data_IF_594165805268
#
_entry.id   IF_594165805268
#
_cell.length_a   1.000
_cell.length_b   1.000
_cell.length_c   1.000
_cell.angle_alpha   90.00
_cell.angle_beta   90.00
_cell.angle_gamma   90.00
#
_symmetry.space_group_name_H-M   'P 1'
#
loop_
_entity.id
_entity.type
_entity.pdbx_description
1 polymer ?
#
# COMPACT_ATOMS: atom_id res chain seq x y z
N UNK A 1 3.74 -22.74 3.88
CA UNK A 1 4.75 -21.78 4.52
C UNK A 1 3.74 -20.78 5.46
N UNK A 2 4.14 -20.56 6.77
CA UNK A 2 3.26 -19.69 7.62
C UNK A 2 3.94 -18.18 6.87
N UNK A 3 2.81 -17.74 6.44
CA UNK A 3 2.88 -15.75 6.09
C UNK A 3 3.68 -15.16 7.16
N UNK A 4 5.11 -14.01 6.54
CA UNK A 4 5.67 -13.22 7.64
C UNK A 4 4.23 -12.48 8.26
N UNK A 5 4.97 -12.16 9.97
CA UNK A 5 3.65 -11.88 10.67
C UNK A 5 3.67 -10.25 10.09
N UNK A 6 4.87 -9.46 9.86
CA UNK A 6 4.73 -8.06 9.47
C UNK A 6 4.34 -8.15 8.01
N UNK A 7 4.30 -8.94 7.05
CA UNK A 7 2.83 -9.10 5.78
C UNK A 7 1.61 -8.95 6.26
N UNK A 8 1.35 -9.95 7.53
CA UNK A 8 0.09 -9.63 8.18
C UNK A 8 -0.65 -8.47 8.65
N UNK A 9 0.46 -7.85 9.15
CA UNK A 9 0.18 -6.46 10.16
C UNK A 9 0.20 -5.31 9.25
N UNK A 10 1.16 -5.01 8.00
CA UNK A 10 1.34 -4.04 7.12
C UNK A 10 -0.31 -4.56 6.33
N UNK A 11 -0.61 -5.76 5.78
CA UNK A 11 -1.98 -5.82 4.96
C UNK A 11 -3.27 -5.46 6.20
N UNK A 12 -3.08 -5.42 7.31
CA UNK A 12 -4.48 -5.60 8.33
C UNK A 12 -4.51 -4.01 8.41
N UNK A 13 -3.66 -2.74 8.10
CA UNK A 13 -3.10 -1.64 8.50
C UNK A 13 -4.16 -0.82 7.16
N UNK A 14 -3.17 -1.35 6.06
CA UNK A 14 -3.91 -1.27 4.94
C UNK A 14 -5.48 -1.41 4.65
N UNK A 15 -5.97 -2.33 4.93
CA UNK A 15 -7.19 -2.69 5.15
C UNK A 15 -7.86 -1.78 5.79
N UNK A 16 -7.74 -1.37 6.74
CA UNK A 16 -8.33 -0.65 8.05
C UNK A 16 -8.15 0.87 6.96
N UNK A 17 -7.06 1.06 6.39
CA UNK A 17 -7.01 2.53 5.79
C UNK A 17 -8.46 2.44 4.61
N UNK A 18 -8.33 1.16 4.08
CA UNK A 18 -8.98 1.47 2.92
C UNK A 18 -10.45 1.49 3.41
N UNK A 19 -11.25 0.97 4.51
CA UNK A 19 -12.12 0.59 4.98
C UNK A 19 -12.61 2.42 5.70
N UNK A 20 -11.71 2.66 6.23
CA UNK A 20 -11.90 4.15 6.68
C UNK A 20 -12.24 5.35 5.32
N UNK A 21 -11.21 4.64 4.35
CA UNK A 21 -11.71 5.82 3.30
C UNK A 21 -12.74 5.67 2.62
N UNK A 22 -13.31 4.24 1.99
CA UNK A 22 -14.58 4.19 1.83
C UNK A 22 -15.48 4.88 2.84
N UNK A 23 -15.73 4.70 4.39
CA UNK A 23 -16.88 4.97 4.92
C UNK A 23 -16.91 6.58 5.07
N UNK A 24 -15.46 7.37 4.77
CA UNK A 24 -15.35 8.74 4.70
C UNK A 24 -15.61 9.61 3.58
N UNK A 25 -15.47 8.75 2.28
CA UNK A 25 -16.53 8.92 1.31
C UNK A 25 -17.45 9.05 1.24
N UNK A 26 -18.07 8.02 1.68
CA UNK A 26 -19.78 7.52 1.68
C UNK A 26 -20.59 8.62 2.57
N UNK A 27 -20.03 8.59 4.02
CA UNK A 27 -20.77 9.05 5.11
C UNK A 27 -20.58 10.01 5.92
N UNK A 28 -19.35 10.92 5.49
CA UNK A 28 -18.97 12.18 5.46
C UNK A 28 -18.66 13.31 4.10
N UNK A 29 -18.69 14.59 4.99
CA UNK A 29 -17.71 15.45 4.29
C UNK A 29 -16.46 15.26 4.15
N UNK A 30 -16.34 14.87 2.82
CA UNK A 30 -14.91 14.87 2.04
C UNK A 30 -14.29 15.74 2.27
N UNK A 31 -14.65 17.56 2.29
CA UNK A 31 -13.82 18.63 2.51
C UNK A 31 -13.43 18.92 4.02
N UNK A 32 -13.94 18.15 4.99
CA UNK A 32 -14.02 18.40 6.43
C UNK A 32 -12.79 18.19 6.88
N UNK A 33 -11.46 17.76 6.27
CA UNK A 33 -9.76 17.78 6.74
C UNK A 33 -8.94 19.43 5.90
N UNK A 34 -8.45 19.59 7.23
CA UNK A 34 -7.69 20.75 6.82
C UNK A 34 -6.63 20.47 6.09
N UNK A 35 -5.89 19.18 6.06
CA UNK A 35 -5.53 18.94 4.83
C UNK A 35 -5.84 17.33 4.08
N UNK A 36 -6.60 17.53 2.37
CA UNK A 36 -6.90 16.33 1.77
C UNK A 36 -6.58 16.00 1.63
N UNK A 37 -6.97 13.71 1.26
CA UNK A 37 -6.01 12.94 1.30
C UNK A 37 -5.39 12.77 -0.10
N UNK A 38 -6.70 13.70 -1.16
CA UNK A 38 -5.40 13.71 -2.36
C UNK A 38 -4.25 15.08 -2.55
N UNK A 39 -4.50 15.92 -1.36
CA UNK A 39 -3.65 16.81 -0.97
C UNK A 39 -2.50 15.83 -0.22
N UNK A 40 -2.00 15.08 0.31
CA UNK A 40 -1.12 14.21 0.72
C UNK A 40 -0.64 13.20 -0.59
N UNK A 41 -1.12 13.43 -1.33
CA UNK A 41 -0.90 12.54 -2.40
C UNK A 41 -0.31 14.15 -3.61
N UNK A 42 -0.14 14.89 -3.33
CA UNK A 42 0.42 15.77 -4.48
C UNK A 42 -0.53 16.28 -5.51
N UNK A 43 -2.11 16.22 -4.81
CA UNK A 43 -3.28 16.27 -5.98
C UNK A 43 -4.14 17.16 -5.31
N UNK A 44 -4.14 18.51 -5.12
CA UNK A 44 -4.56 19.41 -4.75
C UNK A 44 -6.42 19.70 -4.99
N UNK A 45 -5.87 19.57 -6.80
CA UNK A 45 -7.36 20.02 -7.30
C UNK A 45 -8.04 18.54 -7.74
N UNK A 46 -7.50 17.84 -7.07
CA UNK A 46 -8.47 16.07 -8.00
C UNK A 46 -9.46 16.13 -6.74
N UNK A 47 -10.76 15.42 -6.89
CA UNK A 47 -12.07 15.54 -6.61
C UNK A 47 -11.47 14.24 -4.79
N UNK A 48 -11.77 14.88 -4.13
CA UNK A 48 -11.55 14.46 -2.78
C UNK A 48 -11.87 12.93 -3.16
N UNK A 49 -13.64 13.01 -2.75
CA UNK A 49 -14.35 11.61 -2.55
C UNK A 49 -13.86 10.44 -3.68
N UNK A 50 -14.21 10.97 -5.22
CA UNK A 50 -13.54 10.35 -6.45
C UNK A 50 -12.19 9.52 -5.77
N UNK A 51 -10.68 10.53 -5.33
CA UNK A 51 -9.73 10.26 -5.05
C UNK A 51 -9.67 8.76 -4.02
N UNK A 52 -10.51 9.13 -2.82
CA UNK A 52 -10.55 8.45 -1.66
C UNK A 52 -10.92 6.73 -2.05
N UNK A 53 -11.95 6.95 -3.07
CA UNK A 53 -12.78 5.69 -3.76
C UNK A 53 -11.32 4.39 -4.58
N UNK A 54 -10.87 5.58 -5.33
CA UNK A 54 -10.02 5.17 -5.99
C UNK A 54 -8.79 4.13 -5.21
N UNK A 55 -8.22 5.30 -4.35
CA UNK A 55 -7.41 4.57 -3.50
C UNK A 55 -7.88 3.77 -2.84
N UNK A 56 -8.63 3.62 -2.42
CA UNK A 56 -9.37 2.36 -1.46
C UNK A 56 -9.34 0.86 -2.34
N UNK A 57 -9.83 1.12 -3.50
CA UNK A 57 -9.38 0.01 -4.66
C UNK A 57 -8.13 -0.20 -4.53
N UNK A 58 -7.45 0.69 -5.12
CA UNK A 58 -6.46 0.15 -5.64
C UNK A 58 -5.31 -0.02 -4.41
N UNK A 59 -5.68 -0.03 -2.93
CA UNK A 59 -5.34 -0.43 -1.71
C UNK A 59 -5.39 -1.66 -1.79
N UNK A 60 -6.91 -2.24 -1.76
CA UNK A 60 -7.52 -3.91 -2.04
C UNK A 60 -6.74 -3.96 -2.54
N UNK A 61 -6.71 -4.05 -4.03
CA UNK A 61 -5.80 -4.98 -4.91
C UNK A 61 -4.01 -5.03 -4.73
N UNK A 62 -3.43 -4.40 -3.79
CA UNK A 62 -1.98 -4.26 -3.40
C UNK A 62 -2.41 -5.68 -2.29
N UNK A 63 -2.99 -5.25 -1.60
CA UNK A 63 -3.06 -5.98 -0.17
C UNK A 63 -3.40 -7.36 -0.46
N UNK A 64 -4.49 -7.32 -1.32
CA UNK A 64 -4.60 -8.51 -1.76
C UNK A 64 -3.37 -9.82 -2.50
N UNK A 65 -2.84 -9.03 -3.37
CA UNK A 65 -1.60 -9.51 -4.26
C UNK A 65 -0.26 -10.03 -2.96
N UNK A 66 0.04 -8.76 -1.98
CA UNK A 66 0.76 -9.05 -1.03
C UNK A 66 0.47 -9.77 0.05
N UNK A 67 -0.81 -10.04 0.48
CA UNK A 67 -1.14 -11.02 1.65
C UNK A 67 -1.30 -12.53 1.04
N UNK A 68 -1.18 -12.96 -0.37
CA UNK A 68 -1.22 -13.99 -0.69
C UNK A 68 0.71 -14.24 -0.90
N UNK A 69 1.45 -13.36 -0.91
CA UNK A 69 2.83 -13.85 -0.97
C UNK A 69 2.68 -13.46 -2.46
N UNK A 70 2.10 -13.03 -3.69
CA UNK A 70 2.52 -13.16 -5.09
C UNK A 70 3.64 -12.00 -5.31
N UNK A 71 4.17 -13.07 -6.56
CA UNK A 71 5.23 -11.57 -7.01
C UNK A 71 4.81 -10.37 -7.34
N UNK A 72 3.58 -10.27 -8.06
CA UNK A 72 2.95 -8.75 -8.36
C UNK A 72 2.63 -7.83 -7.26
N UNK A 73 2.11 -8.64 -6.20
CA UNK A 73 1.62 -7.93 -5.10
C UNK A 73 2.83 -7.49 -4.36
N UNK A 74 4.43 -8.09 -3.89
CA UNK A 74 5.48 -7.53 -4.33
C UNK A 74 5.74 -6.14 -4.75
N UNK A 75 5.94 -6.38 -6.21
CA UNK A 75 6.31 -5.07 -6.48
C UNK A 75 5.19 -4.21 -6.41
N UNK A 76 3.91 -3.97 -6.75
CA UNK A 76 2.96 -2.51 -6.40
C UNK A 76 3.25 -2.45 -4.92
N UNK A 77 3.21 -3.31 -4.03
CA UNK A 77 3.65 -2.37 -2.42
C UNK A 77 4.94 -1.76 -2.49
N UNK A 78 6.33 -2.45 -3.40
CA UNK A 78 7.51 -1.70 -3.71
C UNK A 78 7.05 -0.61 -4.18
N UNK A 79 6.48 -0.28 -5.55
CA UNK A 79 5.66 0.78 -6.55
C UNK A 79 5.26 1.87 -5.46
N UNK A 80 3.96 1.45 -4.41
CA UNK A 80 3.59 1.86 -3.91
C UNK A 80 3.94 2.45 -2.66
N UNK A 81 5.03 1.77 -1.61
CA UNK A 81 5.11 2.61 -0.97
C UNK A 81 6.66 3.61 -0.77
N UNK A 82 7.70 3.05 -2.57
CA UNK A 82 8.32 4.27 -3.10
C UNK A 82 7.92 5.03 -3.30
N UNK A 83 7.23 5.34 -4.35
CA UNK A 83 6.12 6.50 -5.02
C UNK A 83 5.09 7.25 -3.81
N UNK A 84 4.85 6.93 -3.00
CA UNK A 84 3.96 7.31 -1.74
C UNK A 84 5.10 8.28 -0.89
N UNK A 85 6.33 7.54 -0.51
CA UNK A 85 7.55 8.10 0.24
C UNK A 85 8.12 8.95 -0.49
N UNK A 86 7.78 9.15 -1.82
CA UNK A 86 9.34 10.77 -2.53
C UNK A 86 8.04 11.40 -2.58
N UNK A 87 7.09 11.15 -2.87
CA UNK A 87 5.99 12.45 -2.68
C UNK A 87 5.51 12.74 -1.00
N UNK A 88 5.88 12.32 -0.23
CA UNK A 88 5.55 12.62 1.05
C UNK A 88 7.06 13.43 1.45
N UNK A 89 8.16 12.60 1.23
CA UNK A 89 9.68 13.82 1.30
C UNK A 89 9.58 15.24 0.91
N UNK A 90 8.89 15.00 -0.95
CA UNK A 90 8.97 16.23 -1.10
C UNK A 90 8.13 17.05 -0.46
N UNK A 91 6.72 16.93 0.19
CA UNK A 91 5.63 17.77 0.58
C UNK A 91 6.22 18.14 1.67
N UNK A 92 6.84 17.35 2.30
CA UNK A 92 7.29 17.52 3.87
C UNK A 92 8.45 18.81 3.79
N UNK A 93 9.50 18.54 2.34
CA UNK A 93 10.09 19.70 2.52
C UNK A 93 9.00 21.35 2.33
N UNK A 94 8.41 20.98 1.47
CA UNK A 94 7.63 22.64 1.09
C UNK A 94 6.37 22.25 2.25
N UNK A 95 5.99 21.55 3.41
CA UNK A 95 5.11 22.27 3.92
C UNK A 95 5.30 21.58 5.03
N UNK A 96 5.64 22.37 6.09
CA UNK A 96 6.24 21.72 7.74
C UNK A 96 4.95 21.12 8.38
N UNK A 97 3.97 20.35 8.08
CA UNK A 97 2.51 19.74 8.35
C UNK A 97 3.09 18.24 9.05
N UNK A 98 3.05 17.57 10.17
CA UNK A 98 3.17 16.16 10.61
C UNK A 98 2.60 15.40 9.60
N UNK A 99 1.37 15.56 9.30
CA UNK A 99 1.04 14.25 8.19
C UNK A 99 2.36 13.63 7.71
N UNK A 100 2.79 14.55 6.86
CA UNK A 100 3.71 14.07 5.41
C UNK A 100 5.17 13.28 6.18
N UNK A 101 5.73 14.12 7.40
CA UNK A 101 7.01 13.17 8.10
C UNK A 101 5.92 11.88 8.24
N UNK A 102 5.18 11.65 8.75
CA UNK A 102 4.56 10.41 9.53
C UNK A 102 4.73 9.21 7.88
N UNK A 103 3.94 10.15 6.63
CA UNK A 103 3.47 9.13 5.79
C UNK A 103 4.75 9.15 5.13
N UNK A 104 5.84 9.12 5.53
CA UNK A 104 7.25 9.26 4.76
C UNK A 104 7.80 7.99 5.78
N UNK A 105 7.74 8.28 6.49
CA UNK A 105 8.71 7.24 7.72
C UNK A 105 7.56 6.05 7.43
N UNK A 106 6.86 5.64 7.77
CA UNK A 106 5.29 4.85 7.64
C UNK A 106 6.11 3.64 5.90
N UNK A 107 5.94 4.88 5.09
CA UNK A 107 6.26 4.08 3.61
C UNK A 107 7.87 3.49 3.21
N UNK A 108 8.84 4.33 3.87
CA UNK A 108 10.24 3.56 4.48
C UNK A 108 10.38 2.48 4.93
N UNK A 109 9.51 2.22 6.39
CA UNK A 109 9.52 0.87 6.82
C UNK A 109 8.56 0.20 6.10
N UNK A 110 7.38 0.01 5.45
CA UNK A 110 7.07 -0.59 4.60
C UNK A 110 7.71 -1.11 3.54
N UNK A 111 8.58 -0.39 2.59
CA UNK A 111 9.61 -0.12 1.60
C UNK A 111 10.62 -1.66 2.65
N UNK A 112 11.24 -1.18 3.61
CA UNK A 112 12.62 -2.01 4.20
C UNK A 112 12.25 -3.27 4.42
N UNK A 113 11.05 -3.10 4.77
CA UNK A 113 10.23 -4.42 4.92
C UNK A 113 9.99 -5.18 4.34
N UNK A 114 9.40 -5.08 3.16
CA UNK A 114 8.96 -5.79 2.53
C UNK A 114 10.26 -6.40 1.32
N UNK A 115 11.45 -5.05 1.33
CA UNK A 115 13.02 -6.44 0.43
C UNK A 115 13.44 -7.41 1.48
N UNK A 116 13.32 -7.54 3.16
CA UNK A 116 13.57 -8.34 3.92
C UNK A 116 12.70 -9.18 3.52
N UNK A 117 11.36 -9.19 3.81
CA UNK A 117 10.97 -10.43 3.43
C UNK A 117 10.65 -10.71 1.69
N UNK A 118 11.55 -10.25 0.90
CA UNK A 118 11.25 -10.72 -0.43
C UNK A 118 11.48 -12.26 -0.85
N UNK A 119 12.35 -12.63 -0.32
CA UNK A 119 12.81 -14.86 -0.43
C UNK A 119 10.89 -14.67 -0.45
N UNK A 120 10.18 -14.42 0.58
CA UNK A 120 8.59 -15.36 0.90
C UNK A 120 7.89 -15.43 -0.52
N UNK A 121 8.48 -13.98 -1.46
CA UNK A 121 7.32 -13.74 -2.57
C UNK A 121 7.58 -14.44 -3.78
N UNK A 122 9.09 -14.58 -3.69
CA UNK A 122 9.70 -15.82 -4.75
C UNK A 122 9.74 -17.37 -4.71
N UNK A 123 9.66 -18.15 -3.53
CA UNK A 123 9.81 -19.25 -2.75
C UNK A 123 8.64 -19.23 -3.52
N UNK A 124 7.29 -19.33 -3.37
CA UNK A 124 6.05 -20.29 -3.55
C UNK A 124 5.52 -20.39 -5.04
N UNK A 125 6.36 -19.45 -6.17
CA UNK A 125 6.09 -19.57 -7.46
C UNK A 125 6.82 -20.80 -7.90
N UNK A 126 8.41 -21.38 -7.29
CA UNK A 126 9.18 -21.88 -7.52
C UNK A 126 8.71 -23.68 -7.53
N UNK A 127 8.01 -23.39 -6.19
CA UNK A 127 6.97 -24.85 -5.29
C UNK A 127 5.70 -25.09 -7.09
N UNK A 128 5.17 -24.37 -7.46
CA UNK A 128 4.13 -24.67 -8.22
C UNK A 128 4.38 -24.87 -9.56
N UNK A 129 5.73 -24.31 -9.72
CA UNK A 129 6.77 -24.93 -11.45
C UNK A 129 6.94 -25.90 -11.04
N UNK A 130 7.48 -26.36 -10.00
CA UNK A 130 7.99 -28.02 -9.34
C UNK A 130 7.03 -29.03 -10.04
N UNK A 131 5.92 -28.74 -9.60
CA UNK A 131 4.76 -29.63 -9.15
C UNK A 131 3.87 -29.70 -10.76
N UNK A 132 4.53 -28.89 -11.62
CA UNK A 132 3.84 -28.78 -13.02
C UNK A 132 4.54 -29.61 -13.73
N UNK A 133 5.86 -29.90 -13.87
CA UNK A 133 6.70 -30.69 -14.81
C UNK A 133 7.14 -31.61 -13.93
N UNK A 134 6.34 -32.17 -12.81
CA UNK A 134 6.35 -33.52 -12.27
C UNK A 134 4.99 -34.28 -12.64
N UNK A 135 4.26 -33.17 -13.03
CA UNK A 135 2.95 -33.80 -13.68
C UNK A 135 2.85 -33.68 -15.22
N UNK A 136 3.60 -33.37 -15.99
CA UNK A 136 3.48 -33.57 -16.95
C UNK A 136 4.91 -34.48 -17.85
N UNK A 137 5.52 -35.22 -16.79
CA UNK A 137 6.71 -36.30 -16.66
C UNK A 137 5.91 -37.83 -16.98
#
# INVERSE_FOLDING_TARGET
>A
MKRPLGVTLISYFYLFGAVVLIATALFFDANANDVSVAERFGLPLFPERLFRITLAIFSLIVIYGYMSLRKWGFWLMILYSFGFGMISCILSFYNNHPPFTGNFIWSVIVFIYTICVSKSFFIKERGVKKTLYVKLS
#
